data_IF_429862221456
#
_entry.id   IF_429862221456
#
_cell.length_a   1.000
_cell.length_b   1.000
_cell.length_c   1.000
_cell.angle_alpha   90.00
_cell.angle_beta   90.00
_cell.angle_gamma   90.00
#
_symmetry.space_group_name_H-M   'P 1'
#
loop_
_entity.id
_entity.type
_entity.pdbx_description
1 polymer ?
#
# COMPACT_ATOMS: atom_id res chain seq x y z
N UNK A 1 -9.38 12.94 -2.90
CA UNK A 1 -9.06 11.33 -3.80
C UNK A 1 -9.90 11.18 -4.94
N UNK A 2 -10.14 11.07 -5.93
CA UNK A 2 -11.26 10.87 -7.32
C UNK A 2 -11.94 10.02 -6.85
N UNK A 3 -13.40 9.57 -7.48
CA UNK A 3 -14.14 8.64 -7.39
C UNK A 3 -14.03 7.62 -8.90
N UNK A 4 -13.45 8.18 -10.29
CA UNK A 4 -13.04 7.55 -11.34
C UNK A 4 -11.96 6.27 -11.12
N UNK A 5 -12.54 5.68 -11.33
CA UNK A 5 -12.09 3.87 -10.67
C UNK A 5 -9.98 3.88 -11.80
N UNK A 6 -10.20 4.55 -12.84
CA UNK A 6 -9.07 4.25 -13.70
C UNK A 6 -7.91 5.20 -12.76
N UNK A 7 -8.68 6.79 -12.21
CA UNK A 7 -7.69 7.41 -11.27
C UNK A 7 -7.36 7.00 -10.16
N UNK A 8 -7.83 5.89 -9.56
CA UNK A 8 -8.10 5.41 -8.17
C UNK A 8 -6.96 4.44 -8.45
N UNK A 9 -7.01 3.51 -9.58
CA UNK A 9 -5.73 2.75 -9.72
C UNK A 9 -4.88 3.63 -10.08
N UNK A 10 -4.69 4.64 -10.78
CA UNK A 10 -3.54 5.30 -10.95
C UNK A 10 -2.95 5.84 -9.24
N UNK A 11 -3.49 6.07 -8.56
CA UNK A 11 -3.00 6.65 -7.40
C UNK A 11 -2.45 5.50 -6.87
N UNK A 12 -2.84 4.18 -7.10
CA UNK A 12 -2.63 2.94 -6.00
C UNK A 12 -1.16 2.87 -7.24
N UNK A 13 -0.79 2.72 -8.20
CA UNK A 13 1.02 2.63 -8.63
C UNK A 13 1.65 3.45 -8.34
N UNK A 14 0.95 4.77 -8.87
CA UNK A 14 1.91 6.17 -7.96
C UNK A 14 2.44 6.09 -6.83
N UNK A 15 1.78 5.57 -5.53
CA UNK A 15 2.28 5.02 -4.36
C UNK A 15 2.79 4.00 -4.00
N UNK A 16 2.61 2.98 -4.78
CA UNK A 16 3.78 1.55 -4.85
C UNK A 16 4.85 2.50 -5.53
N UNK A 17 4.86 3.50 -6.47
CA UNK A 17 6.15 3.45 -7.11
C UNK A 17 7.27 4.40 -6.44
N UNK A 18 6.57 4.94 -4.96
CA UNK A 18 7.25 6.04 -4.16
C UNK A 18 7.73 5.04 -3.29
N UNK A 19 6.88 4.09 -2.87
CA UNK A 19 7.28 3.33 -1.84
C UNK A 19 8.57 2.62 -2.20
N UNK A 20 8.91 2.35 -3.29
CA UNK A 20 9.66 1.79 -4.18
C UNK A 20 11.04 2.59 -4.15
N UNK A 21 10.93 3.85 -4.52
CA UNK A 21 12.19 4.69 -4.78
C UNK A 21 12.61 4.87 -3.47
N UNK A 22 11.60 4.88 -2.38
CA UNK A 22 11.99 5.41 -0.86
C UNK A 22 12.80 4.43 -0.05
N UNK A 23 12.00 2.76 -0.42
CA UNK A 23 13.30 1.68 0.02
C UNK A 23 14.56 1.47 -0.81
N UNK A 24 14.49 1.74 -1.91
CA UNK A 24 15.68 1.69 -2.78
C UNK A 24 16.35 -0.15 -2.61
N UNK A 25 17.49 0.81 -1.88
CA UNK A 25 18.49 -0.73 -1.69
C UNK A 25 18.92 -0.71 -0.39
N UNK A 26 17.89 0.09 0.30
CA UNK A 26 18.44 -0.15 1.92
C UNK A 26 18.22 -1.17 2.88
N UNK A 27 18.53 -1.68 3.67
CA UNK A 27 18.57 -2.87 4.70
C UNK A 27 17.27 -2.95 5.24
N UNK A 28 16.21 -3.68 6.12
CA UNK A 28 15.34 -3.53 6.95
C UNK A 28 16.01 -2.72 7.82
N UNK A 29 16.86 -3.13 8.82
CA UNK A 29 17.49 -2.12 9.63
C UNK A 29 17.61 -0.87 9.50
N UNK A 30 18.24 -0.65 7.95
CA UNK A 30 18.12 1.25 7.93
C UNK A 30 17.66 1.71 7.86
N UNK A 31 15.96 0.84 7.29
CA UNK A 31 14.86 1.48 6.66
C UNK A 31 14.29 1.70 7.91
N UNK A 32 13.57 0.41 8.79
CA UNK A 32 13.39 1.03 9.79
C UNK A 32 13.52 1.58 11.09
N UNK A 33 14.68 2.46 10.96
CA UNK A 33 15.29 3.30 11.88
C UNK A 33 15.11 4.30 11.31
N UNK A 34 14.99 4.53 10.15
CA UNK A 34 14.69 6.22 9.45
C UNK A 34 12.86 6.55 9.29
N UNK A 35 12.58 7.04 10.90
CA UNK A 35 11.60 7.42 11.05
C UNK A 35 10.45 8.25 9.89
N UNK A 36 11.29 8.99 8.87
CA UNK A 36 11.17 10.15 7.75
C UNK A 36 10.55 9.29 6.33
N UNK A 37 11.49 8.16 6.40
CA UNK A 37 11.28 7.49 5.52
C UNK A 37 10.19 6.09 5.76
N UNK A 38 10.07 5.55 6.86
CA UNK A 38 8.67 5.10 7.13
C UNK A 38 7.70 5.78 7.59
N UNK A 39 7.65 6.83 7.99
CA UNK A 39 6.52 7.81 7.69
C UNK A 39 5.97 7.96 6.50
N UNK A 40 6.94 8.02 5.54
CA UNK A 40 6.93 8.46 4.23
C UNK A 40 5.65 6.97 3.47
N UNK A 41 6.19 5.77 3.37
CA UNK A 41 5.86 4.39 3.01
C UNK A 41 4.59 4.26 4.04
N UNK A 42 3.97 4.41 5.19
CA UNK A 42 3.20 4.59 5.95
C UNK A 42 1.92 5.08 5.64
N UNK A 43 2.40 6.70 5.00
CA UNK A 43 1.52 7.33 4.31
C UNK A 43 0.94 7.08 2.43
N UNK A 44 1.90 6.59 1.90
CA UNK A 44 1.48 6.27 0.71
C UNK A 44 1.00 4.47 0.92
N UNK A 45 1.05 3.56 1.88
CA UNK A 45 0.28 2.47 1.97
C UNK A 45 -1.14 3.01 2.72
N UNK A 46 -1.68 4.19 2.93
CA UNK A 46 -2.99 4.53 3.92
C UNK A 46 -3.24 4.63 2.35
N UNK A 47 -2.29 5.64 1.11
CA UNK A 47 -3.36 5.97 -0.04
C UNK A 47 -3.30 5.08 -0.94
N UNK A 48 -3.19 3.61 -0.55
CA UNK A 48 -3.31 2.47 -1.52
C UNK A 48 -4.78 1.73 -0.90
N UNK A 49 -4.62 1.77 -0.08
CA UNK A 49 -6.08 1.66 1.31
C UNK A 49 -7.18 2.44 1.16
N UNK A 50 -6.86 3.46 0.89
CA UNK A 50 -7.98 4.65 0.64
C UNK A 50 -8.56 4.27 -0.83
N UNK A 51 -7.64 4.10 -2.14
CA UNK A 51 -7.92 3.90 -2.95
C UNK A 51 -8.77 2.87 -3.23
N UNK A 52 -8.23 2.20 -2.55
CA UNK A 52 -8.81 0.41 -2.65
C UNK A 52 -10.30 0.38 -2.02
N UNK A 53 -10.35 0.92 -0.93
CA UNK A 53 -11.86 0.89 -0.43
C UNK A 53 -12.78 2.28 -1.29
N UNK A 54 -12.41 2.76 -2.28
CA UNK A 54 -13.40 3.76 -2.95
C UNK A 54 -13.60 3.19 -4.47
N UNK A 55 -13.05 1.94 -4.68
CA UNK A 55 -13.28 1.17 -6.10
C UNK A 55 -14.60 0.52 -5.35
N UNK A 56 -15.34 0.87 -6.82
CA UNK A 56 -16.77 0.31 -6.83
C UNK A 56 -16.35 -1.85 -6.76
N UNK A 57 -17.68 -2.47 -6.26
CA UNK A 57 -17.57 -3.68 -5.87
C UNK A 57 -17.25 -4.09 -7.35
N UNK A 58 -18.34 -4.16 -8.42
CA UNK A 58 -18.26 -4.62 -9.47
C UNK A 58 -16.51 -4.43 -10.17
N UNK A 59 -15.65 -3.44 -9.93
CA UNK A 59 -14.59 -3.46 -10.08
C UNK A 59 -13.78 -4.52 -9.29
N UNK A 60 -13.62 -3.99 -8.60
CA UNK A 60 -12.81 -4.65 -7.39
C UNK A 60 -13.04 -6.71 -7.64
N UNK A 61 -14.46 -6.46 -8.23
CA UNK A 61 -14.59 -8.33 -8.51
C UNK A 61 -14.29 -8.73 -10.26
N UNK A 62 -13.44 -7.21 -10.91
CA UNK A 62 -12.43 -7.69 -12.01
C UNK A 62 -11.53 -7.89 -11.17
N UNK A 63 -10.83 -8.49 -10.35
CA UNK A 63 -9.28 -8.29 -9.73
C UNK A 63 -10.01 -9.48 -8.68
N UNK A 64 -10.27 -10.65 -8.80
CA UNK A 64 -9.96 -11.71 -8.23
C UNK A 64 -9.17 -11.77 -6.60
N UNK A 65 -8.09 -11.89 -7.62
CA UNK A 65 -6.12 -12.25 -7.19
C UNK A 65 -6.45 -11.80 -6.31
N UNK A 66 -6.72 -10.66 -6.30
CA UNK A 66 -6.07 -9.08 -5.20
C UNK A 66 -7.19 -9.35 -3.48
N UNK A 67 -6.21 -9.27 -2.25
CA UNK A 67 -7.44 -9.55 -1.10
C UNK A 67 -7.41 -7.69 -0.64
N UNK A 68 -8.60 -7.52 -1.09
CA UNK A 68 -9.16 -6.35 -1.21
C UNK A 68 -8.98 -5.55 0.26
N UNK A 69 -10.01 -7.04 0.73
CA UNK A 69 -10.57 -6.72 1.84
C UNK A 69 -9.31 -6.62 2.88
N UNK A 70 -8.11 -7.43 3.04
CA UNK A 70 -6.98 -7.05 3.65
C UNK A 70 -6.04 -5.54 3.71
N UNK A 71 -6.43 -5.63 2.45
CA UNK A 71 -5.79 -4.06 1.87
C UNK A 71 -6.42 -3.11 2.44
N UNK A 72 -7.74 -2.74 2.90
CA UNK A 72 -8.63 -2.17 3.66
C UNK A 72 -8.48 -2.37 4.91
N UNK A 73 -7.97 -3.32 5.39
CA UNK A 73 -8.03 -3.25 7.03
C UNK A 73 -6.86 -2.92 7.19
N UNK A 74 -5.61 -3.29 6.48
CA UNK A 74 -4.32 -2.50 6.97
C UNK A 74 -4.35 -1.00 6.88
N UNK A 75 -4.86 -0.71 5.72
CA UNK A 75 -5.33 1.33 5.70
C UNK A 75 -5.59 0.89 7.49
N UNK A 76 -6.90 0.26 7.97
CA UNK A 76 -7.73 1.30 9.27
C UNK A 76 -6.27 1.01 10.40
N UNK A 77 -5.58 -0.12 10.40
CA UNK A 77 -4.55 -0.48 10.98
C UNK A 77 -3.83 1.11 11.76
N UNK A 78 -3.10 1.41 10.02
CA UNK A 78 -2.69 2.52 9.79
C UNK A 78 -3.11 3.62 10.88
N UNK A 79 -4.37 3.85 10.10
CA UNK A 79 -4.68 5.32 10.75
C UNK A 79 -4.87 5.32 12.16
N UNK A 80 -5.56 4.36 12.82
CA UNK A 80 -5.77 3.72 14.24
C UNK A 80 -4.27 3.48 14.99
N UNK A 81 -3.27 3.17 14.73
CA UNK A 81 -2.41 2.29 15.47
C UNK A 81 -1.10 2.82 14.83
N UNK A 82 -0.88 4.15 14.09
CA UNK A 82 0.61 4.46 13.30
C UNK A 82 1.38 4.79 14.49
N UNK A 83 1.34 4.67 15.44
CA UNK A 83 2.86 4.94 16.53
C UNK A 83 3.24 3.04 16.77
N UNK A 84 2.48 2.44 17.10
CA UNK A 84 2.66 1.30 17.37
C UNK A 84 2.72 0.26 16.29
N UNK A 85 2.61 0.32 14.74
CA UNK A 85 2.86 -0.52 13.91
C UNK A 85 3.90 -1.45 13.94
N UNK A 86 4.03 -2.58 13.96
CA UNK A 86 4.64 -3.76 13.82
C UNK A 86 5.44 -3.68 12.42
N UNK A 87 6.76 -2.63 12.56
CA UNK A 87 7.76 -2.75 11.45
C UNK A 87 8.03 -3.87 10.60
N UNK A 88 8.00 -5.01 11.43
CA UNK A 88 8.44 -6.49 10.91
C UNK A 88 7.20 -6.51 9.59
N UNK A 89 6.10 -5.94 10.26
CA UNK A 89 4.65 -6.11 9.04
C UNK A 89 4.95 -5.38 8.23
N UNK A 90 5.30 -4.25 8.93
CA UNK A 90 5.10 -3.40 7.47
C UNK A 90 6.74 -3.90 5.98
N UNK A 91 7.38 -4.02 6.74
CA UNK A 91 8.51 -4.87 5.72
C UNK A 91 8.37 -5.83 5.15
N UNK A 92 7.43 -6.63 5.43
CA UNK A 92 7.00 -7.73 4.94
C UNK A 92 5.97 -7.30 4.04
N UNK A 93 4.96 -6.29 3.93
CA UNK A 93 3.93 -5.62 3.53
C UNK A 93 5.24 -5.06 2.03
N UNK A 94 5.87 -4.35 2.25
CA UNK A 94 7.22 -3.88 1.33
C UNK A 94 7.30 -4.77 0.07
N UNK A 95 8.27 -6.38 1.18
CA UNK A 95 9.22 -6.74 0.24
C UNK A 95 8.49 -8.29 -0.60
N UNK A 96 6.98 -8.30 -0.07
CA UNK A 96 5.74 -9.05 -0.59
C UNK A 96 4.78 -8.80 -1.25
N UNK A 97 3.90 -7.93 -0.39
CA UNK A 97 2.67 -7.62 -0.87
C UNK A 97 2.31 -7.12 -1.47
N UNK A 98 3.09 -5.47 -1.79
CA UNK A 98 3.26 -4.92 -3.11
C UNK A 98 3.73 -5.31 -4.11
N UNK A 99 4.88 -5.98 -4.18
CA UNK A 99 5.06 -6.40 -5.64
C UNK A 99 4.21 -7.60 -6.06
N UNK A 100 3.38 -8.63 -5.42
CA UNK A 100 2.35 -9.29 -5.83
C UNK A 100 1.18 -8.48 -6.29
N UNK A 101 0.57 -7.36 -5.64
CA UNK A 101 -0.62 -6.02 -5.71
C UNK A 101 0.13 -5.56 -7.25
N UNK A 102 0.87 -5.31 -7.41
CA UNK A 102 1.79 -4.85 -8.93
C UNK A 102 1.11 -5.76 -9.99
N UNK A 103 1.81 -7.13 -9.51
CA UNK A 103 1.40 -8.12 -10.38
C UNK A 103 -0.01 -8.22 -10.99
N UNK A 104 -0.57 -8.30 -9.77
CA UNK A 104 -2.31 -8.70 -10.21
C UNK A 104 -2.85 -7.62 -10.44
N UNK A 105 -2.68 -6.36 -10.50
CA UNK A 105 -3.06 -5.64 -11.38
C UNK A 105 -2.68 -4.96 -12.55
N UNK A 106 -1.59 -5.69 -13.25
CA UNK A 106 -1.27 -5.75 -14.36
C UNK A 106 -2.48 -6.74 -15.09
N UNK A 107 -2.75 -5.89 -16.14
CA UNK A 107 -3.79 -6.70 -17.25
C UNK A 107 -3.81 -6.52 -18.24
#
# INVERSE_FOLDING_TARGET
MSKDPDLLFEDIRIAIARIKRCVGKRTKHGLMRDEIRTGYILWNLMIIGEASSRLPKDVRAKYPEVDWKRIIAFRNVIIHGYNGIDKDIVWSVIKEKLPELEVKLKR
#
